data_IF_814436669146
#
_entry.id   IF_814436669146
#
_cell.length_a   1.000
_cell.length_b   1.000
_cell.length_c   1.000
_cell.angle_alpha   90.00
_cell.angle_beta   90.00
_cell.angle_gamma   90.00
#
_symmetry.space_group_name_H-M   'P 1'
#
loop_
_entity.id
_entity.type
_entity.pdbx_description
1 polymer ?
#
# COMPACT_ATOMS: atom_id res chain seq x y z
N UNK A 1 -22.37 -2.08 22.64
CA UNK A 1 -22.98 -0.76 22.06
C UNK A 1 -23.94 -1.15 20.52
N UNK A 2 -24.78 -0.56 20.12
CA UNK A 2 -25.86 -0.84 18.98
C UNK A 2 -26.30 0.32 18.24
N UNK A 3 -25.04 -0.26 16.57
CA UNK A 3 -24.51 0.38 15.56
C UNK A 3 -26.42 0.24 14.86
N UNK A 4 -26.68 1.08 14.47
CA UNK A 4 -27.88 1.46 13.66
C UNK A 4 -27.72 2.06 12.49
N UNK A 5 -28.29 0.96 11.56
CA UNK A 5 -28.05 1.53 9.96
C UNK A 5 -26.93 1.69 9.34
N UNK A 6 -25.80 0.98 9.88
CA UNK A 6 -24.07 0.55 9.45
C UNK A 6 -24.25 -0.33 7.55
N UNK A 7 -25.38 -0.86 7.79
CA UNK A 7 -25.31 -1.40 6.32
C UNK A 7 -26.87 -0.91 6.11
N UNK A 8 -26.84 -1.00 4.67
CA UNK A 8 -28.66 -0.09 3.83
C UNK A 8 -28.35 -0.47 2.62
N UNK A 9 -28.96 -0.05 1.54
CA UNK A 9 -28.95 -0.53 0.02
C UNK A 9 -28.46 0.63 -0.31
N UNK A 10 -27.36 1.89 -0.03
CA UNK A 10 -26.85 2.34 -0.43
C UNK A 10 -25.41 2.21 0.26
N UNK A 11 -25.16 0.88 0.89
CA UNK A 11 -23.95 0.53 1.73
C UNK A 11 -23.59 -1.00 1.99
N UNK A 12 -22.47 -1.37 2.22
CA UNK A 12 -22.99 -2.31 2.44
C UNK A 12 -21.30 -3.41 2.79
N UNK A 13 -21.16 -4.55 3.76
CA UNK A 13 -19.55 -5.22 3.36
C UNK A 13 -19.85 -6.48 2.73
N UNK A 14 -18.59 -5.81 1.63
CA UNK A 14 -18.42 -6.49 0.48
C UNK A 14 -17.46 -7.51 0.38
N UNK A 15 -16.69 -7.61 1.42
CA UNK A 15 -15.43 -8.70 2.02
C UNK A 15 -15.48 -8.83 3.57
N UNK A 16 -15.38 -9.08 3.87
CA UNK A 16 -14.73 -9.56 5.61
C UNK A 16 -13.64 -10.83 5.62
N UNK A 17 -12.71 -10.20 6.44
CA UNK A 17 -12.04 -11.83 7.15
C UNK A 17 -11.88 -11.06 8.22
N UNK A 18 -12.26 -12.51 9.11
CA UNK A 18 -12.11 -12.36 10.87
C UNK A 18 -13.23 -10.74 11.24
N UNK A 19 -12.73 -10.29 12.34
CA UNK A 19 -13.00 -8.99 12.35
C UNK A 19 -13.18 -7.54 11.95
N UNK A 20 -12.60 -7.98 10.62
CA UNK A 20 -12.34 -7.02 9.40
C UNK A 20 -13.16 -7.08 8.42
N UNK A 21 -13.82 -5.69 8.01
CA UNK A 21 -14.52 -5.65 7.22
C UNK A 21 -14.49 -4.25 6.52
N UNK A 22 -14.45 -4.82 4.78
CA UNK A 22 -14.79 -3.74 4.18
C UNK A 22 -16.25 -3.31 3.45
N UNK A 23 -16.20 -2.09 4.01
CA UNK A 23 -17.83 -0.81 3.35
C UNK A 23 -17.90 -0.52 1.96
N UNK A 24 -18.27 -0.88 1.28
CA UNK A 24 -18.62 -0.24 0.04
C UNK A 24 -19.79 0.72 0.13
N UNK A 25 -19.55 2.32 -0.07
CA UNK A 25 -20.52 2.86 -0.76
C UNK A 25 -21.24 2.64 -2.44
N UNK A 26 -21.85 1.68 -2.25
CA UNK A 26 -22.64 2.02 -3.79
C UNK A 26 -23.15 3.04 -4.31
N UNK A 27 -23.97 3.77 -3.74
CA UNK A 27 -24.67 4.94 -3.44
C UNK A 27 -23.67 6.53 -2.74
N UNK A 28 -23.54 6.99 -3.31
CA UNK A 28 -23.05 7.62 -1.88
C UNK A 28 -23.82 9.23 -2.05
N UNK A 29 -24.92 9.42 -1.05
CA UNK A 29 -26.21 10.66 -1.33
C UNK A 29 -25.34 11.45 -0.77
N UNK A 30 -24.17 11.69 0.09
CA UNK A 30 -23.49 12.82 0.74
C UNK A 30 -23.17 14.11 -0.43
N UNK A 31 -23.27 13.73 -1.78
CA UNK A 31 -22.81 14.87 -2.82
C UNK A 31 -23.43 16.06 -3.02
N UNK A 32 -22.63 17.10 -3.17
CA UNK A 32 -23.36 18.56 -3.89
C UNK A 32 -23.65 18.37 -4.96
N UNK A 33 -24.83 19.28 -5.15
CA UNK A 33 -25.22 19.57 -6.69
C UNK A 33 -24.24 19.95 -7.52
N UNK A 34 -23.20 20.68 -6.84
CA UNK A 34 -21.69 20.79 -8.22
C UNK A 34 -20.68 19.59 -8.49
N UNK A 35 -20.88 18.30 -7.34
CA UNK A 35 -20.18 17.30 -7.73
C UNK A 35 -21.02 16.07 -8.06
N UNK A 36 -21.98 16.08 -8.39
CA UNK A 36 -23.37 15.03 -8.39
C UNK A 36 -23.07 14.17 -9.58
N UNK A 37 -23.03 14.83 -10.34
CA UNK A 37 -22.83 14.39 -11.76
C UNK A 37 -20.95 13.46 -12.29
N UNK A 38 -20.18 14.12 -11.66
CA UNK A 38 -18.63 13.52 -11.41
C UNK A 38 -18.73 11.90 -10.73
N UNK A 39 -19.55 12.33 -9.31
CA UNK A 39 -19.41 10.97 -8.49
C UNK A 39 -20.45 10.10 -8.98
N UNK A 40 -21.37 10.43 -10.00
CA UNK A 40 -22.26 9.57 -10.64
C UNK A 40 -21.65 8.37 -11.53
N UNK A 41 -20.66 9.17 -12.47
CA UNK A 41 -19.78 8.60 -13.26
C UNK A 41 -18.81 8.46 -12.91
N UNK A 42 -18.08 8.43 -11.56
CA UNK A 42 -16.95 7.70 -10.68
C UNK A 42 -17.43 6.44 -10.48
N UNK A 43 -19.02 6.66 -9.85
CA UNK A 43 -19.52 5.37 -9.28
C UNK A 43 -19.78 4.13 -10.10
N UNK A 44 -20.32 4.57 -11.18
CA UNK A 44 -20.67 3.43 -13.27
C UNK A 44 -18.68 3.28 -13.33
N UNK A 45 -18.08 3.37 -12.56
CA UNK A 45 -16.17 3.28 -13.03
C UNK A 45 -15.81 2.59 -11.56
N UNK A 46 -16.85 1.98 -10.89
CA UNK A 46 -16.37 1.69 -9.63
C UNK A 46 -15.69 1.86 -8.91
N UNK A 47 -15.37 3.75 -9.22
CA UNK A 47 -14.64 4.66 -8.40
C UNK A 47 -15.57 5.01 -7.57
N UNK A 48 -15.07 4.50 -6.00
CA UNK A 48 -16.46 5.08 -5.26
C UNK A 48 -15.56 4.84 -3.74
N UNK A 49 -16.47 5.55 -2.48
CA UNK A 49 -15.69 5.42 -1.19
C UNK A 49 -15.66 3.78 -0.64
N UNK A 50 -14.83 3.61 -0.33
CA UNK A 50 -14.69 2.57 0.93
C UNK A 50 -14.12 2.62 2.47
N UNK A 51 -14.29 2.19 3.57
CA UNK A 51 -13.94 1.75 4.50
C UNK A 51 -13.71 0.77 4.89
N UNK A 52 -12.70 0.64 5.89
CA UNK A 52 -12.40 -0.75 6.74
C UNK A 52 -13.14 -0.29 8.39
N UNK A 53 -13.94 -1.27 8.50
CA UNK A 53 -14.80 -1.44 9.70
C UNK A 53 -13.97 -2.61 10.29
N UNK A 54 -13.59 -2.59 11.89
CA UNK A 54 -12.81 -3.45 12.46
C UNK A 54 -13.55 -3.32 13.90
N UNK A 55 -13.94 -4.72 14.04
CA UNK A 55 -14.96 -5.18 15.61
C UNK A 55 -13.77 -5.57 16.48
N UNK A 56 -13.56 -4.81 17.70
CA UNK A 56 -12.50 -5.07 18.65
C UNK A 56 -13.28 -6.16 19.88
N UNK A 57 -12.75 -6.57 20.64
CA UNK A 57 -13.11 -7.31 21.65
C UNK A 57 -11.47 -7.56 22.57
N UNK A 58 -11.87 -8.65 23.51
CA UNK A 58 -10.78 -9.16 24.46
C UNK A 58 -9.23 -9.97 23.45
N UNK A 59 -9.78 -10.31 22.59
CA UNK A 59 -9.03 -11.65 21.66
C UNK A 59 -8.72 -10.77 20.13
N UNK A 60 -8.88 -9.60 19.49
CA UNK A 60 -8.94 -8.55 18.95
C UNK A 60 -8.78 -7.55 18.73
N UNK A 61 -7.22 -6.73 18.26
CA UNK A 61 -7.03 -5.35 18.47
C UNK A 61 -6.67 -5.14 17.18
N UNK A 62 -6.44 -3.92 16.72
CA UNK A 62 -6.38 -3.66 15.38
C UNK A 62 -4.99 -2.84 15.58
N UNK A 63 -4.23 -2.80 14.95
CA UNK A 63 -2.74 -1.83 14.30
C UNK A 63 -3.15 -1.04 13.01
N UNK A 64 -3.34 0.36 13.22
CA UNK A 64 -3.24 0.93 12.17
C UNK A 64 -2.52 2.53 11.56
N UNK A 65 -2.69 2.39 9.87
CA UNK A 65 -1.77 3.41 9.79
C UNK A 65 -2.16 4.76 10.81
N UNK A 66 -0.96 5.71 10.86
CA UNK A 66 -1.20 6.75 11.56
C UNK A 66 -2.16 7.80 10.82
N UNK A 67 -2.97 8.19 11.51
CA UNK A 67 -3.87 9.27 11.80
C UNK A 67 -5.38 8.63 10.54
N UNK A 68 -5.43 7.09 10.52
CA UNK A 68 -6.37 6.93 9.35
C UNK A 68 -7.57 6.35 10.57
N UNK A 69 -7.87 6.59 11.29
CA UNK A 69 -9.28 6.48 12.48
C UNK A 69 -10.28 7.92 11.65
N UNK A 70 -11.24 7.50 11.20
CA UNK A 70 -12.30 8.72 11.48
C UNK A 70 -12.82 8.70 12.89
N UNK A 71 -13.63 6.86 13.27
CA UNK A 71 -14.60 7.22 14.47
C UNK A 71 -13.86 5.54 15.56
N UNK A 72 -14.23 6.10 16.51
CA UNK A 72 -14.63 4.92 17.74
C UNK A 72 -15.63 4.76 18.48
N UNK A 73 -16.01 3.56 18.59
CA UNK A 73 -17.50 3.30 19.68
C UNK A 73 -17.67 2.42 20.47
N UNK A 74 -17.93 2.30 21.69
CA UNK A 74 -17.74 0.78 22.69
C UNK A 74 -16.46 1.61 23.61
N UNK A 75 -15.91 0.50 24.19
CA UNK A 75 -14.85 0.58 25.47
C UNK A 75 -13.73 0.69 24.50
N UNK A 76 -13.42 1.23 23.48
CA UNK A 76 -12.09 1.35 22.69
C UNK A 76 -10.94 2.67 23.05
N UNK A 77 -9.38 2.02 23.01
CA UNK A 77 -8.61 3.13 23.59
C UNK A 77 -7.83 2.49 22.37
N UNK A 78 -6.73 4.12 22.06
CA UNK A 78 -5.31 3.40 21.34
C UNK A 78 -4.72 3.21 22.39
N UNK A 79 -3.61 2.97 22.61
CA UNK A 79 -2.25 2.26 23.16
C UNK A 79 -0.71 2.95 21.96
N UNK A 80 -0.14 3.65 22.80
CA UNK A 80 1.00 3.98 22.01
C UNK A 80 1.45 2.71 22.26
N UNK A 81 1.62 2.26 20.66
CA UNK A 81 2.18 0.67 19.92
C UNK A 81 3.52 0.12 20.71
N UNK A 82 4.23 0.91 22.04
CA UNK A 82 5.61 0.53 22.04
C UNK A 82 6.16 -1.01 22.48
N UNK A 83 5.25 -1.48 22.28
CA UNK A 83 5.61 -3.44 22.58
C UNK A 83 6.24 -3.94 21.48
N UNK A 84 7.75 -3.45 21.77
CA UNK A 84 8.58 -4.12 20.51
C UNK A 84 9.20 -3.56 19.40
N UNK A 85 8.88 -2.37 19.48
CA UNK A 85 9.67 -1.32 18.12
C UNK A 85 10.83 -0.40 19.08
N UNK A 86 10.77 -0.31 20.18
CA UNK A 86 11.37 0.42 21.12
C UNK A 86 13.25 0.15 21.00
N UNK A 87 13.77 -0.91 20.35
CA UNK A 87 14.85 -1.07 20.29
C UNK A 87 15.61 -0.59 19.04
N UNK A 88 14.74 -1.12 18.03
CA UNK A 88 14.81 -0.89 16.74
C UNK A 88 14.97 0.68 16.00
N UNK A 89 14.06 1.69 16.66
CA UNK A 89 14.00 3.02 16.54
C UNK A 89 15.09 3.91 17.22
N UNK A 90 15.71 3.55 18.11
CA UNK A 90 16.92 4.73 18.74
C UNK A 90 17.98 4.20 17.53
N UNK A 91 18.48 3.48 16.83
CA UNK A 91 19.11 3.39 15.83
C UNK A 91 19.47 3.80 14.53
N UNK A 92 18.25 3.94 13.93
CA UNK A 92 17.57 3.53 12.10
C UNK A 92 16.97 4.73 12.01
N UNK A 93 16.83 5.66 12.81
CA UNK A 93 16.14 7.02 12.49
C UNK A 93 16.73 8.14 12.45
N UNK A 94 17.98 8.13 12.04
CA UNK A 94 19.39 9.50 11.85
C UNK A 94 18.47 9.75 10.56
N UNK A 95 18.28 9.13 9.62
CA UNK A 95 17.79 9.35 7.67
C UNK A 95 16.56 9.20 6.98
N UNK A 96 15.56 8.54 7.10
CA UNK A 96 14.86 8.21 6.45
C UNK A 96 13.66 8.14 6.90
N UNK A 97 12.75 8.43 6.94
CA UNK A 97 11.25 8.70 7.20
C UNK A 97 10.54 8.08 6.22
N UNK A 98 9.83 6.61 5.76
CA UNK A 98 9.29 6.09 4.76
C UNK A 98 8.20 6.41 5.64
N UNK A 99 6.59 6.51 4.89
CA UNK A 99 5.10 6.26 5.13
C UNK A 99 5.58 5.47 6.32
N UNK A 100 5.87 3.95 6.00
CA UNK A 100 5.47 2.41 6.72
C UNK A 100 6.76 2.68 7.95
N UNK A 101 7.91 3.51 8.03
CA UNK A 101 8.53 3.91 9.72
C UNK A 101 7.72 4.43 10.54
N UNK A 102 6.45 5.33 10.10
CA UNK A 102 6.00 6.30 11.22
C UNK A 102 5.16 5.19 12.28
N UNK A 103 5.25 5.44 13.42
CA UNK A 103 4.49 4.52 14.49
C UNK A 103 3.16 4.96 14.31
N UNK A 104 2.95 2.99 14.07
CA UNK A 104 1.19 2.83 14.11
C UNK A 104 0.78 2.18 15.50
N UNK A 105 -0.29 3.34 15.35
CA UNK A 105 -0.94 3.26 17.37
C UNK A 105 -2.18 1.63 16.89
N UNK A 106 -2.08 1.48 17.79
CA UNK A 106 -2.99 0.22 18.18
C UNK A 106 -4.40 0.40 19.14
N UNK A 107 -5.21 -0.16 18.85
CA UNK A 107 -6.06 0.13 19.38
C UNK A 107 -6.83 -1.47 20.09
N UNK A 108 -7.75 -1.38 21.12
CA UNK A 108 -7.77 -2.24 21.86
C UNK A 108 -8.56 -2.31 22.59
N UNK A 109 -9.35 -2.88 23.15
CA UNK A 109 -11.01 -3.36 23.80
C UNK A 109 -12.16 -3.84 23.47
N UNK A 110 -13.44 -3.25 23.38
CA UNK A 110 -14.74 -3.79 23.12
C UNK A 110 -15.45 -2.68 22.42
N UNK A 111 -15.68 -3.25 21.22
CA UNK A 111 -16.05 -2.37 20.58
C UNK A 111 -15.78 -2.23 18.78
N UNK A 112 -15.78 -0.89 18.25
CA UNK A 112 -15.48 -0.96 16.96
C UNK A 112 -14.66 0.56 16.59
N UNK A 113 -13.70 0.55 15.68
CA UNK A 113 -13.36 1.31 15.16
C UNK A 113 -13.57 1.58 13.36
N UNK A 114 -13.29 2.51 13.41
CA UNK A 114 -13.75 2.29 11.59
C UNK A 114 -12.82 3.48 11.05
N UNK A 115 -12.31 3.16 10.01
CA UNK A 115 -11.41 4.41 9.61
C UNK A 115 -11.48 5.41 8.27
N UNK A 116 -11.19 6.18 8.24
CA UNK A 116 -11.09 7.32 6.80
C UNK A 116 -11.92 6.88 5.46
N UNK A 117 -12.85 6.82 4.91
CA UNK A 117 -12.59 6.40 3.44
C UNK A 117 -11.68 7.15 2.59
N UNK A 118 -12.19 6.30 1.73
CA UNK A 118 -10.88 6.24 0.33
C UNK A 118 -11.30 5.99 -0.65
N UNK A 119 -10.85 6.57 -2.20
CA UNK A 119 -11.67 5.59 -3.60
C UNK A 119 -10.80 5.13 -3.69
N UNK A 120 -9.57 4.33 -3.30
CA UNK A 120 -8.46 3.63 -3.40
C UNK A 120 -10.01 2.47 -3.14
N UNK A 121 -9.33 1.19 -4.05
CA UNK A 121 -9.87 -0.46 -3.47
C UNK A 121 -8.95 -0.91 -2.28
N UNK A 122 -9.79 -1.56 -1.32
CA UNK A 122 -9.07 -1.71 -0.09
C UNK A 122 -9.54 -3.67 -0.13
N UNK A 123 -7.82 -4.11 -0.15
CA UNK A 123 -8.14 -5.44 -0.45
C UNK A 123 -7.48 -5.88 1.30
N UNK A 124 -8.43 -6.99 1.47
CA UNK A 124 -8.17 -8.08 2.88
C UNK A 124 -7.59 -9.22 2.37
N UNK A 125 -6.28 -9.38 2.87
CA UNK A 125 -5.54 -10.07 2.90
C UNK A 125 -5.59 -11.10 4.58
N UNK A 126 -5.24 -12.42 4.63
CA UNK A 126 -5.41 -12.93 5.12
C UNK A 126 -3.92 -13.62 5.86
N UNK A 127 -2.96 -13.35 6.04
CA UNK A 127 -1.52 -13.80 6.55
C UNK A 127 -1.51 -14.95 6.29
N UNK A 128 -2.11 -15.70 7.37
CA UNK A 128 -1.90 -16.95 7.68
C UNK A 128 -1.96 -18.05 6.29
N UNK A 129 -2.65 -17.41 5.38
CA UNK A 129 -2.50 -18.18 3.40
C UNK A 129 -1.30 -17.81 3.48
N UNK A 130 -0.04 -17.18 3.59
CA UNK A 130 0.91 -16.51 3.59
C UNK A 130 2.26 -17.44 3.83
N UNK A 131 1.78 -18.35 4.65
CA UNK A 131 2.47 -19.20 4.83
C UNK A 131 3.34 -18.67 6.31
N UNK A 132 4.32 -19.60 6.90
CA UNK A 132 5.16 -19.26 7.88
C UNK A 132 6.07 -18.15 7.93
N UNK A 133 6.44 -17.77 6.92
CA UNK A 133 7.35 -16.88 6.19
C UNK A 133 6.81 -15.20 6.26
N UNK A 134 5.44 -15.64 5.92
CA UNK A 134 3.70 -13.96 5.96
C UNK A 134 4.21 -13.78 4.29
N UNK A 135 4.15 -12.48 4.68
CA UNK A 135 3.96 -11.50 2.80
C UNK A 135 4.73 -10.13 3.54
N UNK A 136 5.49 -9.72 2.21
CA UNK A 136 5.95 -8.28 2.64
C UNK A 136 5.10 -7.35 1.04
N UNK A 137 4.90 -6.49 2.00
CA UNK A 137 4.29 -5.39 1.00
C UNK A 137 4.85 -4.33 0.65
N UNK A 138 4.51 -4.12 -0.88
CA UNK A 138 4.82 -2.50 -0.98
C UNK A 138 5.30 -1.33 -0.27
N UNK A 139 5.90 -0.22 0.27
CA UNK A 139 5.49 0.98 0.60
C UNK A 139 4.32 1.89 0.38
N UNK A 140 3.52 2.13 1.33
CA UNK A 140 2.80 3.23 1.28
C UNK A 140 1.24 2.62 1.11
N UNK A 141 1.22 1.40 1.47
CA UNK A 141 0.10 0.70 1.00
C UNK A 141 -0.64 0.18 1.82
N UNK A 142 0.32 0.20 2.88
CA UNK A 142 -0.65 -0.48 4.45
C UNK A 142 -1.60 0.08 4.97
N UNK A 143 -2.48 -0.07 5.89
CA UNK A 143 -4.17 0.29 6.04
C UNK A 143 -4.08 0.29 7.87
N UNK A 144 -4.27 -0.92 8.05
CA UNK A 144 -4.52 -1.85 9.10
C UNK A 144 -4.36 -3.07 9.20
N UNK A 145 -4.01 -3.73 10.10
CA UNK A 145 -3.87 -5.24 10.53
C UNK A 145 -4.60 -5.41 11.71
N UNK A 146 -4.79 -6.99 12.29
CA UNK A 146 -5.14 -7.44 13.60
C UNK A 146 -3.67 -7.40 14.71
N UNK A 147 -3.79 -7.12 15.50
CA UNK A 147 -2.84 -6.82 16.50
C UNK A 147 -2.41 -8.57 16.79
N UNK A 148 -2.84 -9.88 16.50
CA UNK A 148 -1.47 -10.89 16.41
C UNK A 148 -0.69 -10.79 15.06
N UNK A 149 -0.79 -9.93 14.12
CA UNK A 149 0.09 -10.04 13.00
C UNK A 149 1.37 -8.70 13.45
N UNK A 150 2.42 -10.00 13.34
CA UNK A 150 3.32 -8.73 13.31
C UNK A 150 4.53 -8.25 12.74
N UNK A 151 4.78 -6.66 12.76
CA UNK A 151 5.25 -6.07 11.60
C UNK A 151 6.49 -6.39 11.72
N UNK A 152 7.65 -6.28 10.73
CA UNK A 152 8.86 -6.04 10.95
C UNK A 152 9.09 -4.85 9.17
N UNK A 153 10.10 -4.22 9.55
CA UNK A 153 10.61 -3.63 8.58
C UNK A 153 12.39 -4.70 8.06
N UNK A 154 11.63 -4.51 6.75
CA UNK A 154 13.24 -5.30 6.00
C UNK A 154 13.27 -4.08 5.20
N UNK A 155 14.97 -4.18 5.01
CA UNK A 155 15.86 -3.30 4.34
C UNK A 155 15.75 -3.82 2.66
N UNK A 156 15.65 -3.09 2.01
CA UNK A 156 15.46 -3.80 0.39
C UNK A 156 17.50 -3.58 0.09
N UNK A 157 17.61 -4.67 -0.51
CA UNK A 157 18.98 -4.88 -1.34
C UNK A 157 19.28 -4.20 -2.46
N UNK A 158 19.77 -3.16 -2.61
CA UNK A 158 19.96 -2.42 -3.86
C UNK A 158 21.65 -3.18 -4.25
N UNK A 159 21.78 -3.10 -5.74
CA UNK A 159 22.83 -3.14 -6.22
C UNK A 159 23.91 -2.20 -6.07
N UNK A 160 23.51 -0.87 -5.71
CA UNK A 160 24.36 0.77 -5.63
C UNK A 160 23.37 1.30 -4.44
N UNK A 161 23.95 1.65 -3.41
CA UNK A 161 23.28 2.32 -2.57
C UNK A 161 23.57 3.56 -2.57
N UNK A 162 24.82 3.52 -3.63
CA UNK A 162 25.48 4.80 -4.11
C UNK A 162 24.33 5.57 -5.43
N UNK A 163 23.79 4.93 -5.91
CA UNK A 163 23.21 5.54 -6.93
C UNK A 163 21.60 5.91 -6.77
N UNK A 164 20.80 5.70 -5.60
CA UNK A 164 19.87 5.90 -4.90
C UNK A 164 19.71 6.90 -3.97
N UNK A 165 20.65 8.00 -3.01
CA UNK A 165 21.23 8.91 -2.58
C UNK A 165 21.34 8.59 -1.19
N UNK A 166 21.64 7.17 -0.93
CA UNK A 166 21.42 6.60 0.77
C UNK A 166 20.38 6.47 1.21
N UNK A 167 19.44 6.59 1.12
CA UNK A 167 18.19 6.75 1.50
C UNK A 167 17.71 5.06 1.65
N UNK A 168 17.83 4.28 2.56
CA UNK A 168 17.28 2.82 2.32
C UNK A 168 16.07 3.04 2.55
N UNK A 169 15.38 2.15 1.26
CA UNK A 169 13.98 1.50 0.92
C UNK A 169 13.70 0.30 2.18
N UNK A 170 12.62 0.71 2.72
CA UNK A 170 11.82 -0.46 3.65
C UNK A 170 10.81 -0.82 3.21
N UNK A 171 10.69 -2.30 3.16
CA UNK A 171 9.16 -2.40 2.77
C UNK A 171 8.65 -3.45 4.42
N UNK A 172 7.84 -3.11 4.64
CA UNK A 172 6.79 -3.78 5.41
C UNK A 172 6.85 -5.33 5.48
N UNK A 173 7.15 -5.94 6.24
CA UNK A 173 6.74 -7.33 6.04
C UNK A 173 6.12 -7.63 7.08
N UNK A 174 4.73 -8.64 7.36
CA UNK A 174 3.46 -8.94 7.69
C UNK A 174 3.91 -10.77 8.07
N UNK A 175 3.86 -10.92 9.44
CA UNK A 175 3.77 -12.15 10.06
C UNK A 175 2.85 -12.65 10.90
N UNK A 176 1.98 -13.91 11.07
CA UNK A 176 1.52 -14.26 12.08
C UNK A 176 0.08 -14.55 11.58
N UNK A 177 -0.74 -14.40 12.49
CA UNK A 177 -2.12 -14.56 12.05
C UNK A 177 -3.63 -13.55 11.98
N UNK A 178 -4.32 -13.23 11.13
CA UNK A 178 -5.13 -12.54 11.23
C UNK A 178 -5.66 -11.46 9.64
N UNK A 179 -6.34 -10.77 9.64
CA UNK A 179 -6.54 -9.78 8.69
C UNK A 179 -5.55 -8.73 8.21
N UNK A 180 -5.23 -8.64 7.38
CA UNK A 180 -4.64 -7.02 7.11
C UNK A 180 -5.83 -6.46 5.59
N UNK A 181 -5.39 -5.41 6.00
CA UNK A 181 -6.29 -4.21 4.83
C UNK A 181 -5.15 -3.06 4.31
N UNK A 182 -4.81 -3.78 3.12
CA UNK A 182 -4.52 -2.72 2.11
C UNK A 182 -4.83 -1.76 0.72
N UNK A 183 -4.38 -0.91 0.94
CA UNK A 183 -4.97 0.17 -0.17
C UNK A 183 -4.62 -0.35 -1.12
N UNK A 184 -5.02 -0.48 -2.81
CA UNK A 184 -4.92 -0.61 -3.36
C UNK A 184 -5.30 0.10 -5.00
N UNK A 185 -4.96 0.64 -5.92
CA UNK A 185 -5.19 1.39 -7.21
C UNK A 185 -6.30 0.55 -8.07
N UNK A 186 -5.79 -0.80 -7.92
CA UNK A 186 -6.60 -2.02 -8.82
C UNK A 186 -8.07 -2.56 -8.01
N UNK A 187 -8.62 -3.59 -8.36
CA UNK A 187 -9.61 -4.01 -7.26
C UNK A 187 -8.59 -5.73 -7.50
N UNK A 188 -9.07 -6.39 -6.77
CA UNK A 188 -8.57 -7.62 -5.42
C UNK A 188 -8.46 -8.25 -6.95
N UNK A 189 -9.35 -9.13 -8.20
CA UNK A 189 -9.56 -9.31 -9.14
C UNK A 189 -8.78 -8.91 -10.33
N UNK A 190 -8.61 -7.76 -10.72
CA UNK A 190 -7.53 -7.41 -11.77
C UNK A 190 -6.16 -7.86 -11.50
N UNK A 191 -5.88 -8.24 -10.03
CA UNK A 191 -4.41 -8.52 -9.56
C UNK A 191 -4.18 -9.61 -10.09
N UNK A 192 -3.21 -9.26 -10.47
CA UNK A 192 -2.41 -11.02 -11.40
C UNK A 192 -1.19 -11.22 -10.02
N UNK A 193 -1.82 -12.70 -9.79
CA UNK A 193 -1.01 -13.68 -8.89
C UNK A 193 0.03 -14.63 -9.93
N UNK A 194 1.89 -14.04 -9.78
CA UNK A 194 2.57 -14.84 -10.35
C UNK A 194 3.11 -15.93 -9.14
N UNK A 195 2.87 -17.20 -9.20
CA UNK A 195 3.76 -18.28 -8.73
C UNK A 195 5.04 -18.49 -9.07
N UNK A 196 5.67 -18.71 -8.52
CA UNK A 196 7.50 -19.33 -8.77
C UNK A 196 7.88 -20.11 -7.61
N UNK A 197 8.51 -21.50 -9.17
CA UNK A 197 8.93 -22.57 -8.00
C UNK A 197 10.25 -22.44 -8.42
N UNK A 198 10.83 -22.31 -7.78
CA UNK A 198 12.68 -21.65 -8.16
C UNK A 198 13.14 -21.12 -8.69
N UNK A 199 12.22 -19.69 -9.23
CA UNK A 199 12.18 -18.90 -10.21
C UNK A 199 12.51 -17.65 -10.51
N UNK A 200 12.79 -16.81 -11.37
CA UNK A 200 12.59 -15.78 -11.37
C UNK A 200 11.22 -14.83 -12.26
N UNK A 201 11.11 -13.81 -11.17
CA UNK A 201 10.25 -12.52 -11.62
C UNK A 201 10.78 -11.33 -11.95
N UNK A 202 10.90 -10.68 -13.22
CA UNK A 202 10.97 -9.04 -12.84
C UNK A 202 10.33 -7.92 -13.52
N UNK A 203 10.45 -6.76 -12.77
CA UNK A 203 9.06 -5.93 -12.44
C UNK A 203 9.69 -4.45 -12.96
N UNK A 204 9.33 -3.97 -14.11
CA UNK A 204 9.85 -2.51 -14.20
C UNK A 204 8.86 -1.83 -12.96
N UNK A 205 9.01 -0.49 -12.73
CA UNK A 205 8.59 -0.03 -11.39
C UNK A 205 7.60 -0.66 -10.54
N UNK A 206 6.99 0.14 -9.71
CA UNK A 206 6.23 -0.22 -8.40
C UNK A 206 4.85 -1.43 -8.76
N UNK A 207 4.57 -2.59 -9.69
CA UNK A 207 3.55 -2.68 -9.77
C UNK A 207 2.93 -3.86 -8.71
N UNK A 208 3.87 -4.55 -8.09
CA UNK A 208 3.81 -5.61 -6.96
C UNK A 208 2.79 -4.83 -5.75
N UNK A 209 2.08 -5.03 -5.74
CA UNK A 209 1.47 -5.11 -4.26
C UNK A 209 1.83 -5.57 -3.02
N UNK A 210 1.69 -6.96 -3.08
CA UNK A 210 2.19 -7.66 -2.08
C UNK A 210 3.11 -9.25 -2.64
N UNK A 211 3.99 -10.05 -1.81
CA UNK A 211 4.90 -10.89 -2.00
C UNK A 211 4.67 -11.74 -1.29
N UNK A 212 5.66 -13.09 -1.41
CA UNK A 212 6.08 -14.22 0.13
C UNK A 212 7.45 -13.83 0.62
N UNK A 213 7.21 -13.21 1.96
CA UNK A 213 8.53 -12.89 2.40
C UNK A 213 9.94 -13.51 2.46
N UNK A 214 9.99 -15.05 1.83
CA UNK A 214 10.81 -15.96 1.78
C UNK A 214 11.67 -15.67 0.59
N UNK A 215 10.99 -14.90 -0.44
CA UNK A 215 11.98 -14.34 -1.56
C UNK A 215 12.76 -13.66 -1.71
N UNK A 216 13.78 -13.88 -2.39
CA UNK A 216 14.98 -13.33 -2.46
C UNK A 216 14.28 -11.87 -3.06
N UNK A 217 14.04 -10.37 -2.46
CA UNK A 217 13.99 -9.28 -3.44
C UNK A 217 15.46 -8.28 -3.60
N UNK A 218 15.65 -7.97 -4.95
CA UNK A 218 16.78 -7.37 -5.30
C UNK A 218 16.09 -5.90 -6.57
N UNK A 219 16.94 -4.86 -6.34
CA UNK A 219 16.59 -4.06 -7.36
C UNK A 219 18.14 -4.08 -8.33
N UNK A 220 17.98 -4.27 -9.70
CA UNK A 220 18.94 -4.52 -10.60
C UNK A 220 18.65 -3.90 -11.96
N UNK A 221 19.93 -3.73 -12.79
CA UNK A 221 19.59 -3.46 -13.75
C UNK A 221 18.83 -4.38 -14.67
N UNK A 222 17.54 -3.45 -15.59
CA UNK A 222 17.22 -4.63 -16.59
C UNK A 222 17.83 -5.52 -17.17
N UNK A 223 19.35 -5.04 -17.95
CA UNK A 223 20.16 -5.80 -18.47
C UNK A 223 21.70 -5.87 -17.83
N UNK A 224 22.55 -7.07 -18.11
CA UNK A 224 23.64 -7.17 -17.56
C UNK A 224 24.98 -6.16 -17.95
N UNK A 225 24.45 -5.84 -18.73
CA UNK A 225 25.42 -4.01 -18.98
C UNK A 225 24.68 -2.76 -19.01
N UNK A 226 25.64 -2.25 -18.98
CA UNK A 226 25.34 -0.61 -18.68
C UNK A 226 25.25 -0.23 -20.57
N UNK A 227 25.43 -0.54 -20.98
CA UNK A 227 25.24 -0.61 -22.71
C UNK A 227 23.90 -1.29 -22.87
N UNK A 228 23.51 -2.03 -22.55
CA UNK A 228 21.89 -3.29 -22.85
C UNK A 228 21.16 -2.47 -22.31
N UNK A 229 21.19 -1.75 -21.12
CA UNK A 229 20.34 -1.23 -20.13
C UNK A 229 20.02 0.51 -20.67
N UNK A 230 20.72 0.92 -21.46
CA UNK A 230 20.81 1.89 -22.05
C UNK A 230 19.63 1.94 -23.37
N UNK A 231 20.17 0.48 -23.65
CA UNK A 231 19.84 0.60 -25.08
C UNK A 231 18.19 -0.30 -25.30
N UNK A 232 17.78 -0.92 -23.35
CA UNK A 232 16.42 -1.31 -23.85
C UNK A 232 15.61 -0.01 -23.52
N UNK A 233 15.96 0.82 -22.88
CA UNK A 233 15.29 2.06 -22.36
C UNK A 233 14.76 2.04 -20.88
N UNK A 234 14.82 0.76 -20.20
CA UNK A 234 14.46 0.79 -18.78
C UNK A 234 15.56 0.39 -17.81
N UNK A 235 15.70 1.10 -16.97
CA UNK A 235 16.87 1.27 -15.89
C UNK A 235 16.66 0.34 -14.92
N UNK A 236 15.94 0.35 -13.63
CA UNK A 236 16.54 -0.46 -12.85
C UNK A 236 15.16 -1.37 -12.84
N UNK A 237 14.81 -2.54 -12.20
CA UNK A 237 13.39 -3.67 -12.47
C UNK A 237 13.84 -4.22 -10.58
N UNK A 238 12.68 -4.30 -10.43
CA UNK A 238 12.41 -4.96 -9.30
C UNK A 238 12.28 -6.52 -9.60
N UNK A 239 13.14 -7.58 -8.80
CA UNK A 239 13.48 -8.59 -8.98
C UNK A 239 13.14 -9.66 -7.84
N UNK A 240 12.42 -10.66 -8.14
CA UNK A 240 11.91 -11.30 -6.78
C UNK A 240 12.39 -12.78 -7.63
N UNK A 241 12.75 -13.66 -6.66
CA UNK A 241 13.37 -15.12 -6.79
C UNK A 241 13.48 -15.76 -6.00
N UNK A 242 13.13 -17.09 -6.42
CA UNK A 242 13.20 -18.54 -5.15
C UNK A 242 11.84 -19.12 -5.23
N UNK A 243 10.80 -19.31 -4.42
CA UNK A 243 9.79 -20.33 -4.03
C UNK A 243 8.64 -19.46 -3.18
N UNK A 244 7.43 -18.83 -4.20
CA UNK A 244 6.34 -18.21 -3.39
C UNK A 244 5.74 -17.58 -4.42
N UNK A 245 5.02 -16.50 -4.00
CA UNK A 245 3.99 -16.00 -5.11
C UNK A 245 4.27 -14.43 -4.94
N UNK A 246 3.76 -13.79 -6.17
CA UNK A 246 4.15 -12.30 -6.16
C UNK A 246 2.43 -11.99 -6.45
N UNK A 247 1.67 -10.77 -5.92
CA UNK A 247 0.42 -10.36 -6.36
C UNK A 247 1.15 -8.84 -7.16
N UNK A 248 0.75 -8.75 -8.22
CA UNK A 248 0.83 -7.23 -8.78
C UNK A 248 -0.32 -6.93 -9.76
N UNK A 249 -0.52 -5.30 -9.61
CA UNK A 249 -1.38 -4.40 -10.46
C UNK A 249 -0.92 -5.06 -12.06
N UNK A 250 -2.08 -5.04 -12.97
CA UNK A 250 -1.92 -5.17 -14.41
C UNK A 250 -1.18 -4.24 -15.20
N UNK A 251 -0.89 -3.07 -14.64
CA UNK A 251 -1.36 -1.48 -15.12
C UNK A 251 -0.43 -0.67 -14.10
N UNK A 252 0.40 0.38 -14.37
CA UNK A 252 0.53 1.56 -13.74
C UNK A 252 -0.56 2.61 -13.09
N UNK A 253 -0.24 3.09 -12.71
CA UNK A 253 -1.63 3.92 -12.08
C UNK A 253 -1.70 4.60 -13.22
N UNK A 254 -2.75 5.68 -12.90
CA UNK A 254 -3.10 6.32 -14.02
C UNK A 254 -2.22 7.93 -13.98
N UNK A 255 -2.18 8.44 -12.75
CA UNK A 255 -1.06 9.37 -12.05
C UNK A 255 0.48 9.09 -12.24
N UNK A 256 0.73 8.06 -12.23
CA UNK A 256 1.74 8.25 -12.83
C UNK A 256 2.58 8.46 -14.24
N UNK A 257 1.42 7.60 -14.74
CA UNK A 257 1.38 8.17 -16.86
C UNK A 257 1.63 9.81 -16.33
N UNK A 258 0.17 10.38 -16.28
CA UNK A 258 0.54 11.66 -16.10
C UNK A 258 1.84 12.66 -15.73
N UNK A 259 2.50 12.29 -14.90
CA UNK A 259 3.23 12.79 -14.61
C UNK A 259 5.14 12.57 -14.92
N UNK A 260 4.53 11.04 -16.00
CA UNK A 260 6.00 10.81 -17.02
C UNK A 260 5.88 11.78 -18.27
N UNK A 261 4.48 12.12 -18.37
CA UNK A 261 4.10 12.30 -20.26
C UNK A 261 4.57 14.11 -19.48
N UNK A 262 4.65 14.96 -18.63
CA UNK A 262 5.10 16.05 -18.02
C UNK A 262 6.09 16.26 -18.37
N UNK A 263 7.12 15.67 -17.74
CA UNK A 263 8.44 15.34 -17.43
C UNK A 263 9.37 15.76 -19.31
N UNK A 264 8.45 14.87 -20.01
CA UNK A 264 9.13 14.47 -21.33
C UNK A 264 8.69 16.08 -21.86
N UNK A 265 8.32 16.88 -21.79
CA UNK A 265 7.83 18.11 -22.47
C UNK A 265 8.64 19.52 -21.83
N UNK A 266 9.50 18.97 -20.88
CA UNK A 266 10.33 20.27 -20.62
C UNK A 266 11.39 20.72 -21.72
N UNK A 267 11.13 21.67 -22.01
CA UNK A 267 11.50 22.22 -23.32
C UNK A 267 12.56 22.37 -23.47
N UNK A 268 13.37 22.71 -25.12
CA UNK A 268 14.63 22.92 -25.46
C UNK A 268 14.39 24.55 -25.27
N UNK A 269 15.45 25.57 -24.53
CA UNK A 269 15.55 26.44 -24.17
C UNK A 269 15.78 27.18 -25.68
N UNK A 270 14.90 27.88 -26.47
CA UNK A 270 15.96 28.93 -27.47
C UNK A 270 16.65 29.69 -26.87
N UNK A 271 18.10 29.71 -26.52
CA UNK A 271 18.71 30.93 -26.48
C UNK A 271 18.90 31.79 -27.83
N UNK A 272 17.97 32.84 -27.50
CA UNK A 272 18.07 34.08 -28.26
C UNK A 272 19.35 34.97 -28.23
N UNK A 273 19.92 34.68 -29.29
CA UNK A 273 21.02 35.95 -28.82
C UNK A 273 20.46 36.85 -30.02
N UNK A 274 20.12 37.95 -29.79
CA UNK A 274 19.85 39.10 -30.34
C UNK A 274 21.46 39.85 -30.62
N UNK A 275 21.99 40.61 -31.20
CA UNK A 275 23.35 41.58 -31.12
C UNK A 275 22.74 42.48 -30.84
N UNK A 276 23.64 43.35 -30.18
CA UNK A 276 23.39 44.60 -29.36
C UNK A 276 24.41 45.41 -30.68
N UNK A 277 24.02 46.03 -31.71
CA UNK A 277 24.41 46.81 -32.22
C UNK A 277 24.43 48.14 -31.67
N UNK A 278 24.94 49.27 -31.71
CA UNK A 278 25.79 50.44 -31.23
C UNK A 278 24.75 51.60 -30.83
#
# INVERSE_FOLDING_TARGET
MKILNLENENRKFTKSIENFHVMEYLQDSSVSPMTAMEEYYMSKMNVRRRQVVIELDKEHSAIIQSGAMQWMGGHVQATAGIKGIGDLFGKAIKGAMTKESAVKPEYVGDGYLVLEPTYKYIILVDVEKWGSSGMTIEDGIFLACDGRVKNKLTARKSISSAVLGGEGFFNLSLVGRGAVALESNVPEDELIEVELENDELKIDGNLAVCWSSNLDFTVERSTGTLVGSAVSGEGLVNVYRGTGRVLMSPVAPTDSLLTATNTTQANPTVKNNLPLEN
#
